data_IF_138110796763
#
_entry.id   IF_138110796763
#
_cell.length_a   1.000
_cell.length_b   1.000
_cell.length_c   1.000
_cell.angle_alpha   90.00
_cell.angle_beta   90.00
_cell.angle_gamma   90.00
#
_symmetry.space_group_name_H-M   'P 1'
#
loop_
_entity.id
_entity.type
_entity.pdbx_description
1 polymer ?
#
# COMPACT_ATOMS: atom_id res chain seq x y z
N UNK A 1 -18.37 -3.06 -6.78
CA UNK A 1 -20.31 -2.74 -6.34
C UNK A 1 -19.61 -2.17 -5.19
N UNK A 2 -20.69 -0.70 -4.60
CA UNK A 2 -20.92 -0.49 -4.02
C UNK A 2 -21.86 -1.08 -2.84
N UNK A 3 -20.99 -2.00 -1.60
CA UNK A 3 -22.07 -2.63 -0.85
C UNK A 3 -22.59 -1.32 -0.23
N UNK A 4 -23.40 -1.93 0.43
CA UNK A 4 -24.29 -1.62 2.14
C UNK A 4 -23.48 -0.76 3.07
N UNK A 5 -23.89 0.07 3.40
CA UNK A 5 -23.45 1.16 3.91
C UNK A 5 -23.01 0.14 5.59
N UNK A 6 -22.23 -0.01 6.42
CA UNK A 6 -21.54 -0.65 7.41
C UNK A 6 -21.99 -2.18 7.36
N UNK A 7 -21.95 -3.09 6.08
CA UNK A 7 -21.84 -4.66 5.71
C UNK A 7 -20.12 -4.73 5.65
N UNK A 8 -19.77 -6.06 6.15
CA UNK A 8 -18.56 -6.57 6.26
C UNK A 8 -17.94 -6.16 5.03
N UNK A 9 -16.69 -5.90 4.76
CA UNK A 9 -15.51 -6.05 3.51
C UNK A 9 -15.85 -7.49 3.68
N UNK A 10 -16.05 -7.89 1.88
CA UNK A 10 -15.81 -9.29 1.25
C UNK A 10 -14.69 -9.04 0.69
N UNK A 11 -14.12 -10.18 0.52
CA UNK A 11 -12.69 -10.58 -0.34
C UNK A 11 -13.13 -11.12 -1.52
N UNK A 12 -12.80 -10.71 -2.54
CA UNK A 12 -12.78 -11.86 -3.99
C UNK A 12 -11.80 -13.09 -3.41
N UNK A 13 -11.92 -14.17 -4.09
CA UNK A 13 -11.00 -15.28 -3.92
C UNK A 13 -9.85 -14.83 -4.13
N UNK A 14 -9.65 -14.30 -5.62
CA UNK A 14 -8.30 -13.75 -6.06
C UNK A 14 -7.48 -12.49 -5.16
N UNK A 15 -8.10 -12.05 -4.69
CA UNK A 15 -7.57 -10.52 -3.18
C UNK A 15 -7.59 -11.54 -1.92
N UNK A 16 -8.28 -12.57 -1.44
CA UNK A 16 -8.02 -13.51 -0.14
C UNK A 16 -6.39 -14.04 -0.69
N UNK A 17 -6.60 -14.72 -2.10
CA UNK A 17 -5.36 -15.36 -2.32
C UNK A 17 -3.92 -14.64 -2.10
N UNK A 18 -4.26 -13.33 -2.86
CA UNK A 18 -3.21 -12.86 -3.19
C UNK A 18 -2.55 -11.99 -1.60
N UNK A 19 -3.86 -11.58 -0.51
CA UNK A 19 -3.10 -11.34 0.60
C UNK A 19 -3.12 -12.02 1.70
N UNK A 20 -3.20 -13.47 1.38
CA UNK A 20 -2.61 -14.35 2.31
C UNK A 20 -1.38 -14.65 1.53
N UNK A 21 -0.58 -14.31 0.72
CA UNK A 21 0.58 -14.94 -0.15
C UNK A 21 1.43 -13.85 0.14
N UNK A 22 0.89 -12.25 0.83
CA UNK A 22 1.64 -11.44 1.06
C UNK A 22 2.06 -11.40 2.41
N UNK A 23 0.81 -11.33 3.24
CA UNK A 23 0.88 -11.89 5.11
C UNK A 23 1.30 -12.97 5.71
N UNK A 24 0.83 -14.11 4.45
CA UNK A 24 0.89 -15.39 5.60
C UNK A 24 2.47 -15.87 4.85
N UNK A 25 3.39 -15.30 4.26
CA UNK A 25 4.87 -15.88 4.14
C UNK A 25 5.97 -15.06 4.95
N UNK A 26 6.71 -15.93 5.65
CA UNK A 26 8.10 -15.37 6.49
C UNK A 26 8.79 -15.67 6.72
N UNK A 27 9.79 -15.06 6.54
CA UNK A 27 11.33 -15.75 6.73
C UNK A 27 11.29 -16.41 7.74
N UNK A 28 12.85 -16.31 8.03
CA UNK A 28 13.32 -17.34 9.09
C UNK A 28 13.19 -16.60 10.51
N UNK A 29 13.10 -15.63 10.51
CA UNK A 29 13.10 -14.47 11.66
C UNK A 29 11.62 -13.96 12.27
N UNK A 30 11.04 -15.11 11.06
CA UNK A 30 9.21 -14.36 11.24
C UNK A 30 8.67 -13.13 10.69
N UNK A 31 9.43 -12.37 10.13
CA UNK A 31 8.81 -11.05 9.86
C UNK A 31 8.73 -11.71 8.14
N UNK A 32 7.41 -10.93 7.31
CA UNK A 32 7.17 -10.91 6.40
C UNK A 32 8.25 -11.14 5.20
N UNK A 33 7.92 -11.86 4.46
CA UNK A 33 9.07 -12.66 3.46
C UNK A 33 8.95 -11.02 2.42
N UNK A 34 7.45 -11.05 1.91
CA UNK A 34 7.59 -10.14 0.68
C UNK A 34 7.24 -8.35 1.31
N UNK A 35 8.14 -7.91 1.11
CA UNK A 35 8.68 -6.09 1.38
C UNK A 35 7.83 -5.20 0.23
N UNK A 36 8.22 -5.79 -0.90
CA UNK A 36 7.54 -4.97 -2.17
C UNK A 36 6.64 -5.79 -3.26
N UNK A 37 5.22 -5.42 -3.30
CA UNK A 37 4.44 -5.56 -4.41
C UNK A 37 3.97 -4.93 -5.26
N UNK A 38 3.43 -5.65 -6.49
CA UNK A 38 2.96 -4.71 -7.22
C UNK A 38 2.13 -5.62 -8.30
N UNK A 39 0.77 -4.70 -7.77
CA UNK A 39 -0.47 -5.49 -8.64
C UNK A 39 -0.63 -4.74 -9.99
N UNK A 40 -1.07 -5.63 -10.80
CA UNK A 40 -1.81 -5.00 -12.17
C UNK A 40 -3.03 -5.52 -12.42
N UNK A 41 -4.04 -4.64 -12.56
CA UNK A 41 -5.15 -5.52 -12.34
C UNK A 41 -6.17 -4.72 -12.92
N UNK A 42 -7.56 -4.81 -13.70
CA UNK A 42 -8.42 -4.39 -14.48
C UNK A 42 -9.16 -3.26 -13.52
N UNK A 43 -10.08 -2.11 -13.94
CA UNK A 43 -10.67 -0.98 -13.36
C UNK A 43 -11.72 -2.20 -12.46
N UNK A 44 -12.60 -0.98 -11.32
CA UNK A 44 -13.63 -1.51 -11.29
C UNK A 44 -13.23 -3.15 -9.80
N UNK A 45 -12.08 -3.69 -9.93
CA UNK A 45 -11.91 -4.85 -8.99
C UNK A 45 -11.68 -4.53 -7.79
N UNK A 46 -12.41 -3.08 -6.60
CA UNK A 46 -11.81 -2.80 -5.60
C UNK A 46 -10.92 -2.10 -5.24
N UNK A 47 -9.95 -2.04 -5.90
CA UNK A 47 -8.49 -1.95 -5.54
C UNK A 47 -8.20 -0.88 -4.20
N UNK A 48 -9.21 0.23 -4.21
CA UNK A 48 -9.03 1.70 -3.15
C UNK A 48 -9.57 0.98 -2.13
N UNK A 49 -10.77 -0.24 -1.82
CA UNK A 49 -11.19 -0.80 -1.04
C UNK A 49 -10.25 -1.62 -0.47
N UNK A 50 -9.21 -2.31 -1.33
CA UNK A 50 -8.44 -3.36 -0.59
C UNK A 50 -7.07 -2.49 -0.74
N UNK A 51 -6.54 -1.21 -1.15
CA UNK A 51 -5.23 -0.55 -0.17
C UNK A 51 -5.68 -0.30 0.84
N UNK A 52 -6.93 0.58 1.36
CA UNK A 52 -7.01 1.00 2.30
C UNK A 52 -7.74 0.03 3.63
N UNK A 53 -7.91 -1.54 3.16
CA UNK A 53 -7.27 -2.78 3.99
C UNK A 53 -6.41 -2.76 4.91
N UNK A 54 -5.46 -2.79 3.29
CA UNK A 54 -3.86 -3.15 3.91
C UNK A 54 -3.11 -2.00 4.74
N UNK A 55 -3.71 -0.85 4.29
CA UNK A 55 -3.24 0.48 5.45
C UNK A 55 -3.81 0.73 6.76
N UNK A 56 -4.72 -0.31 7.13
CA UNK A 56 -5.26 -0.45 8.44
C UNK A 56 -4.49 -1.79 9.55
N UNK A 57 -4.47 -2.62 8.13
CA UNK A 57 -3.70 -3.63 8.86
C UNK A 57 -2.15 -3.47 9.06
N UNK A 58 -1.74 -3.10 8.31
CA UNK A 58 0.12 -2.24 8.52
C UNK A 58 0.03 -1.64 9.62
N UNK A 59 -1.02 -0.87 9.59
CA UNK A 59 -1.29 0.55 10.94
C UNK A 59 -1.52 -0.25 12.08
N UNK A 60 -2.43 -1.03 12.43
CA UNK A 60 -3.30 -2.08 13.53
C UNK A 60 -2.26 -3.04 13.84
N UNK A 61 -2.20 -3.87 12.95
CA UNK A 61 -1.65 -5.29 13.35
C UNK A 61 -0.20 -5.46 13.22
N UNK A 62 0.62 -4.93 12.27
CA UNK A 62 1.95 -5.64 11.47
C UNK A 62 3.03 -5.53 13.38
N UNK A 63 2.65 -4.89 14.54
CA UNK A 63 3.49 -4.96 15.20
C UNK A 63 4.69 -3.90 15.72
N UNK A 64 4.56 -2.96 14.15
CA UNK A 64 5.25 -2.38 14.63
C UNK A 64 4.99 -0.84 15.34
N UNK A 65 5.89 -0.32 16.24
CA UNK A 65 5.85 1.08 16.76
C UNK A 65 5.74 2.14 15.92
N UNK A 66 5.34 3.16 16.35
CA UNK A 66 5.08 4.50 15.33
C UNK A 66 4.82 4.26 14.26
N UNK A 67 3.88 2.99 13.54
CA UNK A 67 4.18 2.77 12.42
C UNK A 67 3.71 4.21 11.34
N UNK A 68 4.65 4.73 10.38
CA UNK A 68 3.78 5.35 9.40
C UNK A 68 3.55 4.87 8.16
N UNK A 69 2.26 5.28 7.63
CA UNK A 69 1.98 4.92 6.43
C UNK A 69 1.83 5.79 5.51
N UNK A 70 1.73 5.45 4.09
CA UNK A 70 1.83 6.36 3.65
C UNK A 70 0.80 6.18 2.34
N UNK A 71 -0.39 7.08 1.70
CA UNK A 71 -0.56 6.57 0.69
C UNK A 71 -0.49 7.94 -0.20
N UNK A 72 0.17 7.65 -1.62
CA UNK A 72 0.90 8.23 -2.57
C UNK A 72 0.57 8.47 -4.04
N UNK A 73 -0.22 9.45 -4.09
CA UNK A 73 -0.25 9.80 -5.89
C UNK A 73 -0.13 11.06 -6.62
N UNK A 74 0.34 10.63 -7.74
CA UNK A 74 0.48 12.15 -8.78
C UNK A 74 -0.41 13.64 -7.90
N UNK A 75 -1.98 13.40 -7.29
CA UNK A 75 -2.26 14.47 -7.11
C UNK A 75 -3.04 14.24 -5.60
N UNK A 76 -2.65 15.50 -4.47
CA UNK A 76 -3.49 15.05 -3.26
C UNK A 76 -4.80 14.50 -3.43
N UNK A 77 -5.88 15.12 -3.95
CA UNK A 77 -7.07 14.71 -4.14
C UNK A 77 -7.17 13.22 -3.85
N UNK A 78 -6.13 12.56 -5.10
CA UNK A 78 -6.31 11.30 -5.56
C UNK A 78 -5.74 10.46 -4.49
N UNK A 79 -4.50 11.19 -3.73
CA UNK A 79 -4.26 10.16 -2.33
C UNK A 79 -5.42 10.12 -1.62
N UNK A 80 -6.09 11.25 -1.48
CA UNK A 80 -7.35 11.40 -0.60
C UNK A 80 -8.78 10.04 -0.13
N UNK A 81 -8.53 9.66 -1.80
CA UNK A 81 -9.28 8.45 -2.02
C UNK A 81 -9.13 7.47 -1.30
N UNK A 82 -7.67 6.58 -1.37
CA UNK A 82 -7.43 6.11 -0.20
C UNK A 82 -7.86 5.97 0.89
N UNK A 83 -7.05 7.24 1.76
CA UNK A 83 -7.15 7.90 2.81
C UNK A 83 -8.73 8.06 3.23
N UNK A 84 -9.38 8.32 2.42
CA UNK A 84 -11.16 8.60 2.78
C UNK A 84 -11.67 6.92 2.97
N UNK A 85 -11.36 6.05 2.32
CA UNK A 85 -11.82 4.48 2.20
C UNK A 85 -11.35 4.25 3.53
N UNK A 86 -10.01 4.55 4.28
CA UNK A 86 -9.60 3.72 5.22
C UNK A 86 -10.16 4.45 6.50
N UNK A 87 -10.49 5.83 6.19
CA UNK A 87 -11.32 6.46 7.25
C UNK A 87 -12.95 6.03 7.26
N UNK A 88 -13.37 6.09 5.98
CA UNK A 88 -14.97 5.47 5.94
C UNK A 88 -14.78 3.87 6.79
N UNK A 89 -13.90 2.88 6.31
CA UNK A 89 -14.00 1.73 7.20
C UNK A 89 -14.01 1.77 8.81
N UNK A 90 -13.04 2.54 9.56
CA UNK A 90 -12.80 3.40 10.63
C UNK A 90 -14.30 3.46 11.03
N UNK A 91 -14.76 4.44 10.51
CA UNK A 91 -16.30 5.42 10.90
C UNK A 91 -17.34 3.79 11.03
N UNK A 92 -17.37 3.43 9.91
CA UNK A 92 -18.24 1.51 10.17
C UNK A 92 -17.87 0.96 11.00
N UNK A 93 -16.85 0.79 11.65
CA UNK A 93 -16.51 -0.53 12.38
C UNK A 93 -15.91 0.25 13.82
N UNK A 94 -17.24 -0.74 14.86
CA UNK A 94 -16.95 0.07 16.58
C UNK A 94 -15.46 -0.52 16.85
N UNK A 95 -15.00 -1.90 16.27
CA UNK A 95 -13.66 -2.05 16.91
C UNK A 95 -12.28 -1.37 16.72
N UNK A 96 -12.53 -0.49 15.50
CA UNK A 96 -11.18 0.01 15.22
C UNK A 96 -11.64 1.67 15.35
N UNK A 97 -12.50 1.81 15.15
CA UNK A 97 -13.15 2.99 16.17
C UNK A 97 -12.62 3.43 17.36
N UNK A 98 -12.72 2.25 17.98
CA UNK A 98 -12.12 2.44 19.50
C UNK A 98 -10.51 2.68 19.38
N UNK A 99 -9.48 2.58 18.35
CA UNK A 99 -8.35 2.67 18.33
C UNK A 99 -7.53 3.84 17.37
N UNK A 100 -8.40 3.89 16.83
CA UNK A 100 -8.32 4.73 15.69
C UNK A 100 -8.84 6.44 15.65
N UNK A 101 -8.17 7.40 15.62
CA UNK A 101 -8.85 8.78 15.77
C UNK A 101 -8.57 9.80 14.59
N UNK A 102 -9.77 10.24 13.73
CA UNK A 102 -9.07 11.14 12.49
C UNK A 102 -8.40 12.24 13.36
N UNK A 103 -7.56 12.67 12.93
CA UNK A 103 -7.00 14.63 13.05
C UNK A 103 -7.11 15.07 11.69
N UNK A 104 -6.51 16.38 11.91
CA UNK A 104 -6.86 17.58 10.51
C UNK A 104 -5.87 16.56 9.57
N UNK A 105 -4.99 16.13 9.50
CA UNK A 105 -4.28 15.59 8.66
C UNK A 105 -4.10 14.09 8.16
N UNK A 106 -4.15 13.42 9.43
CA UNK A 106 -4.12 11.32 9.56
C UNK A 106 -5.16 11.28 10.11
N UNK A 107 -4.73 9.74 9.99
CA UNK A 107 -5.68 8.74 11.02
C UNK A 107 -4.56 8.24 12.04
N UNK A 108 -4.81 8.98 13.55
CA UNK A 108 -3.90 8.45 14.39
C UNK A 108 -4.35 6.89 15.29
N UNK A 109 -3.58 6.42 15.53
CA UNK A 109 -3.70 5.24 16.17
C UNK A 109 -3.51 5.20 17.84
N UNK A 110 -3.98 5.04 18.67
CA UNK A 110 -3.52 5.52 20.13
C UNK A 110 -2.44 5.09 20.43
N UNK A 111 -2.73 3.54 20.23
CA UNK A 111 -1.99 2.17 21.31
C UNK A 111 -0.91 2.42 21.20
N UNK A 112 -0.36 2.77 19.51
CA UNK A 112 1.27 2.56 18.90
C UNK A 112 1.39 3.73 18.27
N UNK A 113 1.18 4.88 18.67
CA UNK A 113 1.38 6.06 17.61
C UNK A 113 1.17 5.85 16.49
N UNK A 114 0.93 4.98 15.89
CA UNK A 114 0.97 5.16 14.48
C UNK A 114 -0.03 5.74 13.45
N UNK A 115 0.68 6.68 12.33
CA UNK A 115 -0.59 7.50 11.72
C UNK A 115 -0.66 6.46 9.91
N UNK A 116 -2.03 6.90 9.05
CA UNK A 116 -2.22 7.04 7.88
C UNK A 116 -1.73 8.08 7.65
N UNK A 117 -1.19 8.49 6.49
CA UNK A 117 -1.45 10.33 5.61
C UNK A 117 -1.23 10.06 4.14
N UNK A 118 -2.41 10.58 3.69
CA UNK A 118 -2.07 10.86 2.28
C UNK A 118 -1.24 12.04 1.87
N UNK A 119 -0.56 11.89 0.74
CA UNK A 119 0.49 12.32 -0.05
C UNK A 119 0.45 12.76 -1.12
N UNK A 120 0.93 13.70 -2.04
CA UNK A 120 1.07 14.00 -3.18
C UNK A 120 2.60 13.53 -3.55
N UNK A 121 2.77 13.01 -4.76
CA UNK A 121 4.40 12.33 -5.11
C UNK A 121 5.10 13.54 -5.64
N UNK A 122 5.36 14.81 -4.45
CA UNK A 122 6.03 15.79 -4.52
C UNK A 122 8.05 15.32 -3.63
N UNK A 123 8.55 14.83 -4.67
CA UNK A 123 9.72 14.50 -4.07
C UNK A 123 10.36 15.06 -3.01
N UNK A 124 10.60 16.91 -2.95
CA UNK A 124 10.45 17.01 -1.74
C UNK A 124 10.24 17.35 0.06
N UNK A 125 8.85 16.42 -0.42
CA UNK A 125 7.94 16.49 0.85
C UNK A 125 8.62 14.47 1.17
N UNK A 126 9.07 13.89 -0.02
CA UNK A 126 9.26 12.32 0.64
C UNK A 126 10.44 12.28 1.38
N UNK A 127 11.57 12.97 1.56
CA UNK A 127 13.40 12.82 1.66
C UNK A 127 13.09 12.59 3.04
N UNK A 128 12.24 12.83 3.88
CA UNK A 128 12.70 12.87 5.44
C UNK A 128 11.91 11.64 5.91
N UNK A 129 10.98 10.67 5.49
CA UNK A 129 9.90 9.91 5.91
C UNK A 129 10.63 8.94 6.09
N UNK A 130 10.06 8.10 7.44
CA UNK A 130 10.22 6.84 7.95
C UNK A 130 9.01 5.88 7.77
N UNK A 131 9.07 5.78 6.42
CA UNK A 131 7.73 4.37 6.06
C UNK A 131 7.48 3.34 6.64
N UNK A 132 6.56 2.78 7.42
CA UNK A 132 6.41 1.53 7.38
C UNK A 132 5.51 0.86 6.01
N UNK A 133 4.37 1.59 5.90
CA UNK A 133 3.87 1.30 4.87
C UNK A 133 3.80 2.27 4.12
N UNK A 134 3.82 1.71 2.45
CA UNK A 134 3.74 3.03 1.33
C UNK A 134 2.63 2.17 0.23
N UNK A 135 1.76 2.82 0.10
CA UNK A 135 0.34 2.62 -1.02
C UNK A 135 0.43 3.54 -1.87
N UNK A 136 1.16 2.79 -3.27
CA UNK A 136 1.02 3.53 -4.37
C UNK A 136 -0.11 3.35 -5.27
N UNK A 137 -1.51 4.15 -5.28
CA UNK A 137 -2.32 3.69 -5.93
C UNK A 137 -2.34 4.38 -7.21
N UNK A 138 -2.75 3.65 -8.51
CA UNK A 138 -2.23 4.02 -9.81
C UNK A 138 -0.16 4.23 -10.04
N UNK A 139 0.44 3.94 -9.60
CA UNK A 139 1.73 3.40 -10.30
C UNK A 139 1.71 3.43 -11.75
N UNK A 140 1.25 3.39 -12.86
CA UNK A 140 1.28 3.48 -14.15
C UNK A 140 0.91 5.63 -14.20
N UNK A 141 0.31 6.12 -13.51
CA UNK A 141 0.44 7.69 -13.47
C UNK A 141 1.57 8.71 -12.99
N UNK A 142 2.30 7.47 -11.92
CA UNK A 142 3.85 8.16 -11.74
C UNK A 142 4.73 8.17 -13.11
N UNK A 143 5.20 9.13 -13.41
CA UNK A 143 6.31 10.16 -14.16
C UNK A 143 8.12 9.66 -13.83
N UNK A 144 8.02 10.01 -12.49
CA UNK A 144 9.22 10.20 -11.75
C UNK A 144 9.61 8.83 -11.26
N UNK A 145 11.04 8.56 -11.82
CA UNK A 145 11.32 6.97 -11.13
C UNK A 145 11.73 8.07 -9.23
N UNK A 146 12.26 8.60 -9.25
CA UNK A 146 12.91 9.27 -8.16
C UNK A 146 11.68 9.12 -7.35
N UNK A 147 10.44 9.43 -7.10
CA UNK A 147 9.62 8.91 -6.38
C UNK A 147 9.52 7.37 -5.85
N UNK A 148 9.76 6.58 -6.54
CA UNK A 148 9.72 5.21 -6.18
C UNK A 148 10.60 5.20 -5.38
N UNK A 149 12.03 5.42 -5.91
CA UNK A 149 13.31 4.98 -5.33
C UNK A 149 13.07 5.60 -3.55
N UNK A 150 12.57 7.01 -3.34
CA UNK A 150 13.26 7.93 -2.42
C UNK A 150 11.87 6.73 -1.65
N UNK A 151 10.10 6.30 -1.61
CA UNK A 151 9.42 6.11 -0.95
C UNK A 151 10.00 4.26 -0.41
N UNK A 152 10.95 3.33 -1.70
CA UNK A 152 11.38 2.78 -1.21
C UNK A 152 12.83 2.75 -0.19
N UNK A 153 13.26 3.60 -0.20
CA UNK A 153 14.45 4.28 0.71
C UNK A 153 13.88 4.70 2.15
N UNK A 154 12.65 5.33 1.94
CA UNK A 154 12.32 5.91 3.24
C UNK A 154 12.23 4.41 3.97
N UNK A 155 11.74 3.39 3.82
CA UNK A 155 11.39 2.30 4.54
C UNK A 155 12.31 1.71 5.65
N UNK A 156 13.78 1.71 5.21
CA UNK A 156 15.08 1.11 5.32
C UNK A 156 15.47 0.78 6.77
N UNK A 157 14.29 1.66 7.67
CA UNK A 157 14.87 1.37 9.23
C UNK A 157 13.59 0.55 9.54
N UNK A 158 12.95 0.44 8.71
CA UNK A 158 11.47 -0.55 9.28
C UNK A 158 12.05 -2.51 9.62
N UNK A 159 11.47 -2.76 10.17
CA UNK A 159 11.98 -4.43 10.20
C UNK A 159 11.19 -5.10 9.41
N UNK A 160 10.05 -4.87 8.53
CA UNK A 160 8.58 -5.75 8.08
C UNK A 160 8.46 -4.33 7.07
N UNK A 161 8.39 -3.78 6.50
CA UNK A 161 8.01 -3.06 5.95
C UNK A 161 7.21 -2.94 4.30
N UNK A 162 6.39 -2.38 3.85
CA UNK A 162 5.69 -2.65 2.52
C UNK A 162 5.31 -2.00 1.50
N UNK A 163 6.51 -1.73 0.44
CA UNK A 163 5.67 -1.04 -0.76
C UNK A 163 4.94 -1.49 -1.55
N UNK A 164 3.58 -1.58 -1.42
CA UNK A 164 2.06 -1.45 -1.88
C UNK A 164 1.93 -1.21 -3.03
N UNK A 165 2.33 -1.70 -4.03
CA UNK A 165 1.85 -1.25 -5.74
C UNK A 165 0.79 -1.30 -6.16
N UNK A 166 -0.18 -0.89 -6.47
CA UNK A 166 -1.32 -1.30 -7.55
C UNK A 166 -1.76 -0.43 -8.69
N UNK A 167 -2.22 -0.21 -9.56
CA UNK A 167 -2.41 0.26 -10.88
C UNK A 167 -3.30 -0.51 -11.71
N UNK A 168 -4.05 0.17 -12.58
CA UNK A 168 -4.07 -0.59 -14.13
C UNK A 168 -3.11 -0.52 -15.29
N UNK A 169 -3.29 -0.91 -16.04
CA UNK A 169 -2.01 -1.34 -17.40
C UNK A 169 -2.57 0.23 -18.22
N UNK A 170 -1.76 0.88 -17.81
CA UNK A 170 -1.93 2.53 -18.48
C UNK A 170 -1.39 3.02 -19.26
N UNK A 171 -1.74 4.03 -19.99
CA UNK A 171 -1.09 4.85 -21.24
C UNK A 171 0.06 5.35 -21.42
N UNK A 172 1.19 5.64 -20.15
CA UNK A 172 2.27 6.45 -20.26
C UNK A 172 3.31 5.30 -20.23
N UNK A 173 3.65 5.60 -21.58
CA UNK A 173 4.68 5.01 -22.26
C UNK A 173 6.59 5.08 -21.36
N UNK A 174 7.23 4.64 -21.18
CA UNK A 174 8.77 4.83 -20.90
C UNK A 174 8.82 5.16 -19.68
N UNK A 175 7.78 5.38 -18.82
CA UNK A 175 7.85 5.54 -16.96
C UNK A 175 8.12 4.23 -16.42
N UNK A 176 8.22 4.49 -14.68
CA UNK A 176 7.80 3.51 -14.14
C UNK A 176 7.63 2.44 -14.16
N UNK A 177 6.20 1.91 -14.39
CA UNK A 177 5.50 1.04 -14.83
C UNK A 177 5.79 0.63 -15.80
N UNK A 178 6.54 0.41 -17.19
CA UNK A 178 6.95 -0.19 -17.85
C UNK A 178 8.21 -1.25 -17.65
N UNK A 179 9.47 -0.10 -16.67
CA UNK A 179 10.20 -0.48 -16.00
C UNK A 179 10.00 -1.51 -14.50
N UNK A 180 8.98 -1.28 -14.31
CA UNK A 180 8.89 -2.51 -13.33
C UNK A 180 7.92 -3.70 -13.98
N UNK A 181 7.09 -3.35 -14.65
CA UNK A 181 6.28 -4.62 -15.40
C UNK A 181 7.52 -5.46 -15.82
N UNK A 182 8.04 -4.97 -16.95
CA UNK A 182 9.53 -5.68 -17.42
C UNK A 182 10.07 -6.57 -16.17
N UNK A 183 10.66 -5.71 -15.16
CA UNK A 183 11.27 -6.57 -13.59
C UNK A 183 10.81 -7.52 -13.32
N UNK A 184 9.21 -7.39 -13.19
CA UNK A 184 7.89 -8.10 -12.68
C UNK A 184 8.20 -9.36 -13.75
N UNK A 185 7.90 -9.29 -15.05
CA UNK A 185 8.12 -10.41 -15.66
C UNK A 185 9.64 -11.57 -15.53
N UNK A 186 10.45 -10.61 -15.71
CA UNK A 186 11.82 -11.34 -15.44
C UNK A 186 12.00 -11.96 -13.82
N UNK A 187 11.33 -11.59 -13.10
CA UNK A 187 11.25 -12.08 -11.66
C UNK A 187 10.45 -13.48 -11.86
N UNK A 188 8.95 -13.32 -12.44
CA UNK A 188 8.15 -14.50 -12.43
C UNK A 188 8.95 -15.42 -13.36
N UNK A 189 9.40 -14.83 -14.71
CA UNK A 189 10.34 -16.09 -15.54
C UNK A 189 11.41 -17.05 -14.80
N UNK A 190 11.83 -16.55 -13.44
CA UNK A 190 13.02 -17.07 -12.63
C UNK A 190 13.89 -16.41 -13.58
N UNK A 191 14.48 -15.22 -14.25
CA UNK A 191 15.41 -14.37 -15.22
C UNK A 191 16.23 -13.80 -14.12
N UNK A 192 15.13 -13.19 -13.10
CA UNK A 192 15.95 -12.35 -12.21
C UNK A 192 15.41 -13.05 -10.53
N UNK A 193 16.16 -13.24 -9.99
CA UNK A 193 15.83 -13.31 -8.27
C UNK A 193 15.58 -12.74 -7.34
N UNK A 194 14.80 -12.63 -6.71
CA UNK A 194 14.55 -11.46 -5.96
C UNK A 194 13.11 -12.47 -4.89
N UNK A 195 13.53 -12.43 -3.85
CA UNK A 195 12.52 -13.25 -3.14
C UNK A 195 12.06 -12.05 -2.17
N UNK A 196 11.62 -10.68 -2.10
CA UNK A 196 11.42 -9.85 -1.61
C UNK A 196 10.43 -8.93 -2.63
N UNK A 197 10.41 -9.03 -3.78
CA UNK A 197 9.35 -8.81 -4.28
C UNK A 197 8.27 -9.94 -5.13
N UNK A 198 7.09 -9.59 -5.11
CA UNK A 198 6.23 -10.20 -5.10
C UNK A 198 5.22 -9.44 -6.00
N UNK A 199 4.90 -9.88 -7.99
CA UNK A 199 4.39 -9.44 -8.73
C UNK A 199 3.34 -10.56 -8.95
N UNK A 200 2.13 -9.37 -9.45
CA UNK A 200 0.71 -9.98 -9.57
C UNK A 200 0.20 -9.40 -10.85
N UNK A 201 0.62 -9.61 -11.87
CA UNK A 201 0.81 -9.12 -13.41
C UNK A 201 0.12 -9.81 -14.14
#
# INVERSE_FOLDING_TARGET
PAGDVGAPLRLELFQKARLQTIFGFVDDNDLRQYNEVMIVEGRKNGKTTECAAVELDLLMNDGEGAPEIYNIATKYEQAMKGFTAANNMRVQSKEISQHLRKRASDLYCHYNMGTIKAMASNVKSLDSLDAHGVIIDELAAITNRDIYDLMKQSMGARKQPLLFCITTNGFVRHGIFDAQYEYAYKVLTGEVKNKRFLPFI
#
